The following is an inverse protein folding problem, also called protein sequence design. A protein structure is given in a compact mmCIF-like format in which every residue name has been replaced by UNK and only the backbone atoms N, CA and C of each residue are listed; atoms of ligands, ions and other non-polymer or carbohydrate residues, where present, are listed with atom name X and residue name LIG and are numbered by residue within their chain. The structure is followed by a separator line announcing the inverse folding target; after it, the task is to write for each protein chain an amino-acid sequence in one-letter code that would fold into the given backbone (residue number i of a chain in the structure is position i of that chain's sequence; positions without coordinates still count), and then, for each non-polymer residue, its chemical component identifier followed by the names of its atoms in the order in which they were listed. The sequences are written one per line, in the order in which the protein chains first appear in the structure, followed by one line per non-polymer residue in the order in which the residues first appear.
data_IF_195347894241
#
_entry.id   IF_195347894241
#
_cell.length_a   1.000
_cell.length_b   1.000
_cell.length_c   1.000
_cell.angle_alpha   90.00
_cell.angle_beta   90.00
_cell.angle_gamma   90.00
#
_symmetry.space_group_name_H-M   'P 1'
#
loop_
_entity.id
_entity.type
_entity.pdbx_description
1 polymer ?
#
# COMPACT_ATOMS: atom_id res chain seq x y z
N UNK A 1 -11.07 -26.02 -32.80
CA UNK A 1 -9.72 -26.50 -32.78
C UNK A 1 -8.52 -26.41 -31.15
N UNK A 2 -9.14 -27.97 -30.73
CA UNK A 2 -8.13 -28.96 -31.20
C UNK A 2 -6.35 -29.13 -30.66
N UNK A 3 -6.22 -28.20 -30.00
CA UNK A 3 -4.53 -28.44 -29.57
C UNK A 3 -4.75 -28.17 -28.00
N UNK A 4 -3.77 -28.56 -27.35
CA UNK A 4 -3.77 -28.22 -25.72
C UNK A 4 -4.55 -28.87 -24.60
N UNK A 5 -4.72 -30.28 -25.48
CA UNK A 5 -4.66 -31.43 -23.63
C UNK A 5 -3.98 -32.29 -23.69
N UNK A 6 -2.98 -32.34 -22.88
CA UNK A 6 -1.97 -33.57 -22.46
C UNK A 6 -0.71 -33.06 -22.07
N UNK A 7 -0.58 -33.36 -20.53
CA UNK A 7 0.58 -33.92 -19.78
C UNK A 7 0.69 -33.19 -18.35
N UNK A 8 -0.17 -33.01 -17.38
CA UNK A 8 -0.03 -33.15 -16.49
C UNK A 8 -0.53 -34.31 -15.61
N UNK A 9 0.21 -35.46 -15.21
CA UNK A 9 -0.24 -36.53 -14.23
C UNK A 9 0.60 -37.63 -14.03
N UNK A 10 1.59 -37.35 -13.12
CA UNK A 10 2.17 -38.91 -12.78
C UNK A 10 2.77 -38.20 -11.61
N UNK A 11 2.39 -38.26 -10.58
CA UNK A 11 2.41 -39.34 -9.04
C UNK A 11 2.00 -39.81 -8.01
N UNK A 12 2.10 -40.89 -7.80
CA UNK A 12 1.73 -41.21 -6.85
C UNK A 12 0.00 -42.07 -6.92
N UNK A 13 -0.64 -43.34 -7.36
CA UNK A 13 -0.35 -44.53 -6.55
C UNK A 13 -0.48 -45.97 -6.57
N UNK A 14 0.09 -46.86 -6.10
CA UNK A 14 0.05 -48.18 -6.02
C UNK A 14 0.81 -48.98 -6.39
N UNK A 15 1.50 -49.45 -4.92
CA UNK A 15 1.82 -50.59 -4.53
C UNK A 15 1.43 -51.34 -3.20
N UNK A 16 0.75 -52.47 -3.53
CA UNK A 16 -0.33 -53.23 -2.18
C UNK A 16 0.82 -54.36 -2.34
N UNK A 17 1.26 -55.09 -1.54
CA UNK A 17 0.54 -56.34 -1.55
C UNK A 17 -0.38 -57.17 -0.62
N UNK A 18 -1.23 -58.50 -0.47
CA UNK A 18 -1.59 -59.17 -0.37
C UNK A 18 -1.46 -60.06 1.19
N UNK A 19 -2.61 -60.44 1.82
CA UNK A 19 -2.68 -61.15 3.02
C UNK A 19 -1.78 -62.34 2.97
N UNK A 20 -1.49 -62.99 4.48
CA UNK A 20 -1.21 -64.33 4.66
C UNK A 20 -1.56 -64.10 6.34
N UNK A 21 -1.99 -65.37 6.44
CA UNK A 21 -2.86 -65.42 8.12
C UNK A 21 -1.84 -66.24 9.30
N UNK A 22 -2.64 -65.80 10.49
CA UNK A 22 -2.15 -66.47 11.92
C UNK A 22 -1.25 -67.82 11.80
N UNK A 23 -0.46 -67.47 13.06
CA UNK A 23 -0.51 -68.93 14.31
C UNK A 23 0.37 -67.80 15.31
N UNK A 24 -0.25 -68.47 16.43
CA UNK A 24 0.20 -67.56 17.62
C UNK A 24 1.43 -68.02 18.24
N UNK A 25 1.88 -68.12 19.87
CA UNK A 25 3.36 -67.21 20.31
C UNK A 25 4.10 -68.16 20.61
N UNK A 26 5.49 -67.40 20.67
CA UNK A 26 6.38 -67.48 21.33
C UNK A 26 7.23 -66.74 22.39
N UNK A 27 7.05 -66.84 23.05
CA UNK A 27 7.50 -65.85 24.35
C UNK A 27 9.13 -66.14 24.09
N UNK A 28 9.67 -65.18 23.09
CA UNK A 28 11.40 -64.64 23.17
C UNK A 28 11.92 -63.69 22.63
N UNK A 29 12.57 -62.34 22.66
CA UNK A 29 13.22 -61.60 22.14
C UNK A 29 11.80 -60.52 22.23
N UNK A 30 12.04 -59.65 22.38
CA UNK A 30 12.02 -57.92 22.57
C UNK A 30 12.72 -57.82 21.64
N UNK A 31 11.76 -57.24 20.05
CA UNK A 31 12.78 -56.54 18.93
C UNK A 31 13.07 -55.19 19.62
N UNK A 32 14.50 -55.53 19.10
CA UNK A 32 15.24 -54.41 19.08
C UNK A 32 14.67 -53.60 18.28
N UNK A 33 13.75 -52.20 18.35
CA UNK A 33 14.08 -51.37 17.09
C UNK A 33 14.71 -51.68 16.21
N UNK A 34 14.52 -52.02 14.56
CA UNK A 34 15.21 -52.23 13.91
C UNK A 34 15.95 -50.72 13.66
N UNK A 35 16.36 -49.86 14.31
CA UNK A 35 17.04 -48.80 14.39
C UNK A 35 17.61 -48.90 12.44
N UNK A 36 17.01 -48.62 11.58
CA UNK A 36 17.18 -48.47 10.39
C UNK A 36 18.88 -48.13 10.27
N UNK A 37 20.23 -48.08 9.60
CA UNK A 37 21.22 -47.61 9.25
C UNK A 37 20.75 -46.07 9.99
N UNK A 38 21.46 -45.58 11.08
CA UNK A 38 21.20 -44.46 11.46
C UNK A 38 21.81 -43.05 10.42
N UNK A 39 20.93 -42.31 9.78
CA UNK A 39 21.08 -41.47 8.83
C UNK A 39 21.56 -40.29 9.47
N UNK A 40 22.45 -39.64 9.30
CA UNK A 40 22.55 -38.77 10.41
C UNK A 40 21.98 -37.31 9.96
N UNK A 41 21.88 -37.64 8.39
CA UNK A 41 21.55 -36.43 7.43
C UNK A 41 19.63 -36.76 7.37
N UNK A 42 19.22 -37.72 8.11
CA UNK A 42 18.03 -37.43 8.21
C UNK A 42 17.32 -36.84 9.68
N UNK A 43 17.70 -36.61 10.39
CA UNK A 43 17.74 -36.65 12.10
C UNK A 43 17.37 -35.40 12.46
N UNK A 44 16.30 -35.06 12.95
CA UNK A 44 15.67 -33.42 13.13
C UNK A 44 16.72 -32.64 14.00
N UNK A 45 17.48 -33.53 15.13
CA UNK A 45 17.99 -32.36 15.86
C UNK A 45 19.18 -31.80 15.42
N UNK A 46 19.77 -32.71 14.20
CA UNK A 46 20.98 -32.61 13.23
C UNK A 46 20.56 -31.14 12.53
N UNK A 47 19.15 -30.69 12.16
CA UNK A 47 18.79 -29.69 11.41
C UNK A 47 18.45 -28.46 12.65
N UNK A 48 18.44 -28.85 13.49
CA UNK A 48 18.08 -27.91 15.21
C UNK A 48 19.75 -27.45 14.88
N UNK A 49 20.91 -28.22 15.49
CA UNK A 49 21.90 -27.58 15.60
C UNK A 49 22.63 -26.99 14.59
N UNK A 50 22.59 -27.22 13.23
CA UNK A 50 22.74 -26.77 11.98
C UNK A 50 22.18 -25.59 11.74
N UNK A 51 20.74 -25.30 12.15
CA UNK A 51 20.11 -23.67 12.02
C UNK A 51 20.58 -22.79 13.27
N UNK A 52 20.97 -23.33 14.36
CA UNK A 52 21.54 -22.91 15.68
C UNK A 52 23.33 -22.19 15.06
N UNK A 53 24.14 -23.45 14.39
CA UNK A 53 25.37 -22.86 13.84
C UNK A 53 25.38 -21.68 12.69
N UNK A 54 24.43 -21.50 12.16
CA UNK A 54 24.02 -21.16 11.44
C UNK A 54 23.93 -19.35 11.71
N UNK A 55 22.87 -19.72 12.80
CA UNK A 55 22.53 -17.89 12.77
C UNK A 55 23.48 -17.42 14.14
N UNK A 56 24.22 -18.37 14.89
CA UNK A 56 25.64 -18.08 15.02
C UNK A 56 27.17 -17.62 14.27
N UNK A 57 26.84 -18.47 13.26
CA UNK A 57 27.81 -17.95 12.35
C UNK A 57 27.53 -16.47 11.56
N UNK A 58 26.54 -16.08 11.50
CA UNK A 58 25.91 -14.47 10.67
C UNK A 58 25.98 -13.70 12.35
N UNK A 59 25.45 -13.93 13.30
CA UNK A 59 25.55 -13.11 14.48
C UNK A 59 27.07 -12.76 14.24
N UNK A 60 27.76 -13.92 14.82
CA UNK A 60 29.51 -13.90 14.56
C UNK A 60 30.25 -12.72 13.47
N UNK A 61 29.31 -12.52 12.38
CA UNK A 61 29.92 -11.96 11.62
C UNK A 61 29.42 -10.34 11.08
N UNK A 62 28.01 -9.89 12.30
CA UNK A 62 26.99 -8.74 13.01
C UNK A 62 26.31 -8.54 11.62
N UNK A 63 26.04 -10.10 11.04
CA UNK A 63 25.35 -9.65 9.72
C UNK A 63 23.88 -10.49 10.62
N UNK A 64 22.69 -9.01 10.12
CA UNK A 64 21.08 -9.24 10.86
C UNK A 64 20.55 -10.28 10.58
N UNK A 65 20.77 -11.47 9.07
CA UNK A 65 19.80 -11.86 8.52
C UNK A 65 20.70 -13.44 7.84
N UNK A 66 19.78 -14.66 7.80
CA UNK A 66 20.27 -15.22 6.65
C UNK A 66 19.41 -15.34 5.78
N UNK A 67 20.16 -14.79 4.66
CA UNK A 67 19.19 -15.17 3.13
C UNK A 67 18.53 -16.83 2.67
N UNK A 68 17.78 -16.40 2.06
CA UNK A 68 17.09 -18.17 1.58
C UNK A 68 17.82 -18.69 1.30
N UNK A 69 18.75 -18.38 -0.08
CA UNK A 69 19.75 -19.08 -0.75
C UNK A 69 20.37 -19.48 -0.03
N UNK A 70 21.14 -18.87 1.02
CA UNK A 70 22.02 -20.19 2.31
C UNK A 70 21.52 -21.03 2.31
N UNK A 71 20.24 -21.34 2.94
CA UNK A 71 19.48 -22.18 3.29
C UNK A 71 19.48 -23.65 2.41
N UNK A 72 19.56 -23.46 0.70
CA UNK A 72 19.42 -23.75 -0.14
C UNK A 72 20.93 -24.52 -0.16
N UNK A 73 22.23 -23.92 -0.16
CA UNK A 73 23.16 -24.01 0.15
C UNK A 73 23.52 -25.30 0.75
N UNK A 74 22.76 -25.41 2.04
CA UNK A 74 23.22 -25.80 2.77
C UNK A 74 22.49 -27.10 2.98
N UNK A 75 21.53 -27.55 2.77
CA UNK A 75 20.91 -28.56 2.31
C UNK A 75 21.60 -29.49 1.33
N UNK A 76 22.47 -28.52 0.08
CA UNK A 76 23.40 -29.62 -0.48
C UNK A 76 24.82 -30.02 0.29
N UNK A 77 25.02 -28.70 1.54
CA UNK A 77 26.21 -28.96 1.70
C UNK A 77 26.26 -28.60 3.33
N UNK A 78 25.89 -29.93 4.35
CA UNK A 78 25.73 -30.13 5.38
C UNK A 78 26.11 -29.20 6.78
N UNK A 79 27.59 -28.81 6.13
CA UNK A 79 28.66 -28.14 6.84
C UNK A 79 28.35 -26.27 6.74
N UNK A 80 27.91 -26.02 8.00
CA UNK A 80 27.40 -24.26 7.87
C UNK A 80 28.86 -23.60 7.23
N UNK A 81 30.14 -24.06 7.75
CA UNK A 81 31.15 -23.27 7.12
C UNK A 81 31.56 -23.15 5.73
N UNK A 82 31.34 -24.78 5.56
CA UNK A 82 31.69 -25.06 3.57
C UNK A 82 30.30 -24.19 3.17
N UNK A 83 28.83 -24.83 3.46
CA UNK A 83 27.82 -23.79 2.59
C UNK A 83 27.89 -22.15 3.17
N UNK A 84 28.76 -21.78 3.76
CA UNK A 84 29.24 -20.19 4.06
C UNK A 84 30.51 -19.96 2.49
N UNK A 85 31.27 -20.62 2.86
CA UNK A 85 32.28 -20.58 1.55
C UNK A 85 32.05 -20.48 0.01
N UNK A 86 30.86 -21.76 0.09
CA UNK A 86 30.22 -21.59 -1.19
C UNK A 86 29.01 -20.56 -1.34
N UNK A 87 28.72 -20.04 -0.51
CA UNK A 87 27.80 -18.59 -0.62
C UNK A 87 28.63 -17.77 -0.74
N UNK A 88 29.90 -17.13 -0.56
CA UNK A 88 30.93 -16.36 -0.55
C UNK A 88 31.39 -16.47 -2.00
N UNK A 89 31.96 -17.55 -2.21
CA UNK A 89 31.83 -17.92 -3.51
C UNK A 89 31.00 -17.85 -4.56
N UNK A 90 30.02 -17.90 -4.38
CA UNK A 90 28.80 -18.19 -5.59
C UNK A 90 28.68 -16.54 -6.09
N UNK A 91 29.01 -15.52 -5.00
CA UNK A 91 28.81 -14.21 -4.86
C UNK A 91 29.87 -13.53 -5.74
N UNK A 92 31.14 -14.12 -5.97
CA UNK A 92 32.15 -13.52 -5.90
C UNK A 92 32.50 -12.79 -4.83
N UNK A 93 32.36 -13.16 -3.52
CA UNK A 93 33.17 -12.18 -1.96
C UNK A 93 34.29 -13.14 -1.73
N UNK A 94 34.99 -12.31 -1.86
CA UNK A 94 36.40 -13.04 -1.26
C UNK A 94 36.44 -13.28 0.78
N UNK A 95 36.56 -15.07 0.36
CA UNK A 95 36.21 -15.12 2.32
C UNK A 95 37.48 -14.49 3.14
N UNK A 96 38.31 -14.62 2.39
CA UNK A 96 40.10 -14.10 3.20
C UNK A 96 40.16 -12.52 3.68
N UNK A 97 39.34 -11.79 2.76
CA UNK A 97 39.10 -10.39 3.04
C UNK A 97 38.33 -10.34 4.49
N UNK A 98 36.65 -10.98 4.07
CA UNK A 98 36.21 -10.49 5.20
C UNK A 98 36.07 -11.64 6.05
N UNK A 99 36.58 -12.48 6.34
CA UNK A 99 37.65 -12.81 7.67
C UNK A 99 38.74 -11.97 8.31
N UNK A 100 39.07 -11.07 7.59
CA UNK A 100 39.92 -9.96 8.24
C UNK A 100 39.47 -8.71 8.29
N UNK A 101 38.05 -8.62 8.23
CA UNK A 101 37.46 -7.52 8.92
C UNK A 101 37.61 -6.37 7.53
N UNK A 102 37.98 -6.45 6.43
CA UNK A 102 38.14 -5.72 5.35
C UNK A 102 36.92 -4.87 4.80
N UNK A 103 37.03 -3.59 4.83
CA UNK A 103 35.08 -2.79 5.18
C UNK A 103 34.49 -3.22 3.42
N UNK A 104 35.67 -2.81 2.50
CA UNK A 104 34.87 -2.58 1.28
C UNK A 104 34.18 -4.35 0.91
N UNK A 105 34.81 -5.36 1.43
CA UNK A 105 34.49 -6.79 1.19
C UNK A 105 33.32 -7.19 2.04
N UNK A 106 33.55 -6.64 3.32
CA UNK A 106 32.56 -6.83 4.30
C UNK A 106 31.27 -6.03 3.84
N UNK A 107 30.89 -4.63 3.41
CA UNK A 107 30.14 -4.10 2.95
C UNK A 107 29.45 -4.61 1.71
N UNK A 108 30.22 -5.13 0.74
CA UNK A 108 29.68 -5.93 -0.35
C UNK A 108 28.85 -7.51 -0.07
N UNK A 109 29.30 -7.79 1.43
CA UNK A 109 28.52 -9.18 1.66
C UNK A 109 27.35 -8.42 2.56
N UNK A 110 27.39 -7.45 3.08
CA UNK A 110 26.08 -6.73 3.59
C UNK A 110 24.86 -6.51 2.23
N UNK A 111 25.58 -6.15 1.65
CA UNK A 111 24.80 -5.20 0.09
C UNK A 111 24.28 -6.29 -0.31
N UNK A 112 25.15 -7.64 -0.47
CA UNK A 112 24.47 -9.15 -1.50
C UNK A 112 23.33 -9.83 -0.51
N UNK A 113 23.79 -9.63 0.57
CA UNK A 113 22.71 -10.27 1.69
C UNK A 113 21.65 -9.29 1.86
N UNK A 114 21.36 -7.61 1.83
CA UNK A 114 20.46 -7.12 1.70
C UNK A 114 19.51 -7.21 0.64
N UNK A 115 20.12 -7.07 -0.78
CA UNK A 115 19.61 -7.78 -2.27
C UNK A 115 18.78 -8.98 -1.82
N UNK A 116 19.47 -10.04 -1.23
CA UNK A 116 18.99 -10.93 -1.41
C UNK A 116 17.34 -10.72 -0.65
N UNK A 117 17.51 -10.63 0.06
CA UNK A 117 16.65 -10.43 0.87
C UNK A 117 14.83 -9.67 0.41
N UNK A 118 15.75 -8.46 0.04
CA UNK A 118 15.03 -7.27 -0.92
C UNK A 118 14.07 -8.24 -2.33
N UNK A 119 14.96 -9.19 -2.94
CA UNK A 119 15.01 -10.13 -4.27
C UNK A 119 13.81 -11.20 -3.41
N UNK A 120 13.61 -11.46 -2.45
CA UNK A 120 13.03 -12.28 -1.71
C UNK A 120 11.23 -11.62 -1.28
N UNK A 121 11.22 -10.42 -0.71
CA UNK A 121 9.94 -9.72 -0.66
C UNK A 121 9.54 -9.13 -1.71
N UNK A 122 9.93 -9.41 -2.91
CA UNK A 122 9.74 -8.99 -4.52
C UNK A 122 9.63 -10.63 -5.36
N UNK A 123 9.48 -11.34 -4.58
CA UNK A 123 9.57 -12.75 -5.32
C UNK A 123 8.04 -12.89 -6.14
N UNK A 124 7.12 -12.05 -5.78
CA UNK A 124 5.61 -12.04 -6.00
C UNK A 124 5.11 -11.21 -7.48
N UNK A 125 6.50 -9.72 -7.36
CA UNK A 125 5.99 -9.17 -8.33
C UNK A 125 7.53 -9.19 -9.29
N UNK A 126 8.25 -9.98 -9.69
CA UNK A 126 9.68 -9.75 -10.22
C UNK A 126 9.18 -10.99 -11.27
N UNK A 127 9.22 -11.29 -12.60
CA UNK A 127 9.53 -12.41 -13.82
C UNK A 127 10.73 -13.25 -13.22
N UNK A 128 10.65 -14.71 -13.35
CA UNK A 128 11.94 -15.78 -12.78
C UNK A 128 12.94 -15.45 -14.19
N UNK A 129 12.72 -14.34 -15.32
CA UNK A 129 13.78 -14.14 -15.66
C UNK A 129 14.73 -13.03 -15.94
N UNK A 130 13.55 -11.58 -14.38
CA UNK A 130 14.35 -10.75 -14.27
C UNK A 130 15.16 -11.28 -12.75
N UNK A 131 14.60 -12.31 -12.05
CA UNK A 131 15.43 -12.79 -10.99
C UNK A 131 16.73 -13.26 -11.25
N UNK A 132 16.46 -14.49 -12.27
CA UNK A 132 17.63 -14.65 -12.68
C UNK A 132 18.91 -14.06 -13.63
N UNK A 133 18.35 -12.23 -13.90
CA UNK A 133 19.42 -11.39 -13.94
C UNK A 133 19.72 -11.09 -13.18
N UNK A 134 19.02 -10.39 -12.59
CA UNK A 134 19.59 -9.87 -10.69
C UNK A 134 20.99 -10.76 -10.56
N UNK A 135 20.20 -12.06 -10.10
CA UNK A 135 21.15 -13.07 -9.48
C UNK A 135 22.62 -12.73 -10.45
N UNK A 136 22.35 -13.15 -11.57
CA UNK A 136 23.71 -13.02 -12.11
C UNK A 136 24.45 -12.49 -12.42
N UNK A 137 23.88 -10.86 -12.21
CA UNK A 137 24.72 -9.63 -12.11
C UNK A 137 25.34 -9.55 -10.78
N UNK A 138 24.45 -10.08 -9.38
CA UNK A 138 25.02 -10.36 -8.21
C UNK A 138 25.96 -10.81 -7.91
N UNK A 139 26.17 -12.58 -9.02
CA UNK A 139 27.41 -13.20 -9.14
C UNK A 139 28.37 -12.78 -10.10
N UNK A 140 28.48 -11.67 -10.66
CA UNK A 140 29.33 -11.02 -11.93
C UNK A 140 30.16 -9.83 -10.88
N UNK A 141 29.64 -9.78 -9.49
CA UNK A 141 30.10 -8.22 -8.65
C UNK A 141 29.63 -7.44 -9.35
N UNK A 142 28.67 -6.92 -10.58
CA UNK A 142 27.57 -5.61 -10.99
C UNK A 142 26.60 -5.41 -9.58
N UNK A 143 26.70 -5.42 -8.36
CA UNK A 143 26.05 -5.05 -7.50
C UNK A 143 25.20 -3.59 -7.95
N UNK A 144 25.90 -2.49 -8.00
CA UNK A 144 25.23 -1.06 -8.88
C UNK A 144 24.10 -1.76 -9.78
N UNK A 145 24.39 -2.30 -10.59
CA UNK A 145 23.50 -2.54 -11.59
C UNK A 145 22.18 -3.76 -11.00
N UNK A 146 22.67 -4.77 -10.67
CA UNK A 146 21.78 -5.14 -9.86
C UNK A 146 20.80 -4.71 -8.63
N UNK A 147 21.26 -3.58 -7.82
CA UNK A 147 20.79 -2.69 -7.18
C UNK A 147 19.57 -1.33 -8.06
N UNK A 148 19.89 -0.92 -8.76
CA UNK A 148 19.38 -0.11 -10.20
C UNK A 148 18.48 -0.68 -10.71
N UNK A 149 18.47 -2.13 -11.09
CA UNK A 149 17.01 -3.11 -11.82
C UNK A 149 16.45 -3.67 -11.00
N UNK A 150 16.91 -4.10 -9.24
CA UNK A 150 15.57 -4.18 -8.06
C UNK A 150 15.15 -2.91 -7.70
N UNK A 151 15.51 -1.61 -7.69
CA UNK A 151 14.63 -0.93 -7.18
C UNK A 151 13.66 -0.51 -8.36
N UNK A 152 13.98 -0.40 -10.17
CA UNK A 152 13.04 -0.54 -10.61
C UNK A 152 11.64 -1.66 -10.43
N UNK A 153 12.50 -2.70 -9.94
CA UNK A 153 11.19 -3.57 -9.43
C UNK A 153 10.39 -3.42 -8.66
N UNK A 154 10.96 -2.64 -7.34
CA UNK A 154 10.38 -1.86 -6.64
C UNK A 154 9.74 -1.14 -6.70
N UNK A 155 9.73 0.17 -7.40
CA UNK A 155 8.88 0.81 -7.87
C UNK A 155 7.64 0.27 -8.44
N UNK A 156 8.23 -0.32 -9.88
CA UNK A 156 6.76 -1.05 -10.34
C UNK A 156 5.89 -1.87 -9.82
N UNK A 157 6.67 -2.62 -8.97
CA UNK A 157 5.46 -3.90 -7.99
C UNK A 157 4.43 -2.71 -7.22
N UNK A 158 5.46 -1.79 -6.27
CA UNK A 158 4.94 -1.26 -5.33
C UNK A 158 3.50 -0.56 -6.38
N UNK A 159 3.46 0.32 -7.47
CA UNK A 159 2.29 0.83 -8.69
C UNK A 159 1.49 0.01 -8.66
N UNK A 160 1.82 -1.13 -9.48
CA UNK A 160 0.75 -2.09 -9.70
C UNK A 160 -0.07 -3.25 -8.21
N UNK A 161 0.70 -3.10 -7.13
CA UNK A 161 -0.08 -3.52 -5.83
C UNK A 161 -0.81 -2.81 -5.71
N UNK A 162 -0.72 -1.24 -5.36
CA UNK A 162 -1.47 -0.17 -5.30
C UNK A 162 -2.68 0.33 -5.91
N UNK A 163 -2.13 -0.29 -6.95
CA UNK A 163 -3.55 -0.25 -8.18
C UNK A 163 -4.27 -0.92 -8.54
N UNK A 164 -3.78 -2.21 -7.54
CA UNK A 164 -4.88 -3.47 -8.13
C UNK A 164 -5.58 -3.29 -6.47
N UNK A 165 -5.34 -2.45 -5.58
CA UNK A 165 -6.41 -2.33 -4.38
C UNK A 165 -7.69 -1.01 -5.32
N UNK A 166 -7.34 -0.86 -5.51
CA UNK A 166 -8.31 0.69 -6.29
C UNK A 166 -8.75 0.07 -7.86
N UNK A 167 -8.38 -1.10 -8.55
CA UNK A 167 -8.83 -1.03 -9.90
C UNK A 167 -10.07 -0.96 -10.45
N UNK A 168 -11.06 -1.81 -9.30
CA UNK A 168 -12.55 -1.53 -9.59
C UNK A 168 -13.08 -0.24 -9.23
N UNK A 169 -12.51 0.88 -8.91
CA UNK A 169 -13.01 2.15 -8.10
C UNK A 169 -12.39 3.12 -9.28
N UNK A 170 -11.28 2.36 -10.13
CA UNK A 170 -10.71 3.47 -11.16
C UNK A 170 -11.69 4.17 -12.36
N UNK A 171 -12.16 5.17 -12.53
CA UNK A 171 -12.74 5.98 -13.08
C UNK A 171 -12.16 6.34 -14.82
N UNK A 172 -10.80 6.86 -14.50
CA UNK A 172 -10.08 7.40 -15.48
C UNK A 172 -9.70 6.17 -16.86
N UNK A 173 -9.92 6.53 -17.95
CA UNK A 173 -9.77 5.36 -19.42
C UNK A 173 -8.03 5.23 -19.89
N UNK A 174 -7.47 6.97 -19.13
CA UNK A 174 -6.11 6.90 -19.48
C UNK A 174 -5.17 6.17 -18.37
N UNK A 175 -5.81 5.86 -17.08
CA UNK A 175 -4.81 5.28 -15.43
C UNK A 175 -4.97 4.12 -16.12
N UNK A 176 -6.09 3.48 -16.52
CA UNK A 176 -6.69 2.02 -16.82
C UNK A 176 -5.86 2.05 -17.97
N UNK A 177 -5.61 2.02 -19.00
CA UNK A 177 -4.33 1.77 -20.29
C UNK A 177 -2.52 2.59 -19.85
N UNK A 178 -2.74 3.01 -18.65
CA UNK A 178 -1.43 3.21 -18.06
C UNK A 178 -0.89 1.82 -17.16
N UNK A 179 -2.11 1.48 -16.49
CA UNK A 179 -1.86 0.20 -15.73
C UNK A 179 -2.05 -0.99 -16.57
N UNK A 180 -2.60 -0.99 -17.66
CA UNK A 180 -2.29 -1.98 -18.71
C UNK A 180 -1.01 -2.12 -18.94
N UNK A 181 -0.47 -0.60 -19.81
CA UNK A 181 1.22 -1.26 -20.00
C UNK A 181 2.14 -1.19 -19.48
N UNK A 182 1.67 -0.81 -17.79
CA UNK A 182 2.91 -1.43 -16.84
C UNK A 182 2.83 -2.94 -16.77
N UNK A 183 1.77 -3.40 -16.66
CA UNK A 183 0.97 -4.94 -16.32
C UNK A 183 2.05 -5.63 -17.58
N UNK A 184 1.99 -5.16 -18.80
CA UNK A 184 2.72 -5.76 -19.89
C UNK A 184 4.42 -5.48 -19.99
N UNK A 185 4.38 -4.45 -19.43
CA UNK A 185 6.04 -4.27 -19.13
C UNK A 185 6.83 -4.83 -18.58
N UNK A 186 5.73 -5.24 -17.68
CA UNK A 186 6.53 -6.13 -15.96
C UNK A 186 7.22 -7.64 -16.18
N UNK A 187 7.04 -8.10 -17.96
CA UNK A 187 7.75 -9.10 -18.48
C UNK A 187 9.19 -8.71 -19.13
N UNK A 188 9.54 -7.28 -18.97
CA UNK A 188 10.84 -6.56 -19.51
C UNK A 188 11.02 -5.81 -18.77
N UNK A 189 11.04 -5.86 -17.30
CA UNK A 189 11.60 -4.07 -16.68
C UNK A 189 13.15 -3.74 -16.44
N UNK A 190 13.83 -5.09 -17.33
CA UNK A 190 15.00 -4.76 -17.34
C UNK A 190 15.48 -3.71 -18.82
N UNK A 191 14.31 -3.27 -19.50
CA UNK A 191 14.17 -2.41 -20.47
C UNK A 191 14.40 -0.53 -19.77
N UNK A 192 13.60 -1.09 -18.57
CA UNK A 192 12.89 0.66 -18.27
C UNK A 192 14.56 0.73 -17.46
N UNK A 193 14.58 2.50 -17.78
CA UNK A 193 15.54 2.76 -16.76
C UNK A 193 14.72 3.27 -15.91
N UNK A 194 15.75 4.00 -15.03
CA UNK A 194 15.22 4.96 -13.66
C UNK A 194 14.62 5.68 -13.46
N UNK A 195 14.95 6.43 -14.40
CA UNK A 195 14.19 7.83 -15.20
C UNK A 195 12.35 7.30 -15.80
N UNK A 196 12.53 6.13 -16.49
CA UNK A 196 11.23 5.89 -16.97
C UNK A 196 10.14 5.15 -15.77
N UNK A 197 11.16 4.70 -14.67
CA UNK A 197 10.26 3.82 -13.72
C UNK A 197 9.95 4.95 -12.40
N UNK A 198 10.72 6.39 -12.11
CA UNK A 198 10.64 7.72 -11.61
C UNK A 198 9.26 8.55 -12.77
N UNK A 199 9.26 8.51 -13.57
CA UNK A 199 8.30 9.10 -14.55
C UNK A 199 7.03 8.23 -14.54
N UNK A 200 6.80 7.00 -14.69
CA UNK A 200 5.83 6.04 -14.01
C UNK A 200 5.64 6.02 -12.81
N UNK A 201 6.34 6.35 -11.09
CA UNK A 201 5.46 6.73 -10.07
C UNK A 201 4.87 7.81 -10.22
N UNK A 202 5.42 8.86 -10.43
CA UNK A 202 4.89 10.23 -11.29
C UNK A 202 3.42 10.18 -11.23
N UNK A 203 3.69 9.60 -12.61
CA UNK A 203 2.00 9.79 -12.94
C UNK A 203 0.85 8.63 -12.41
N UNK A 204 1.14 7.65 -11.77
CA UNK A 204 0.63 6.80 -10.82
C UNK A 204 -0.06 7.72 -9.71
N UNK A 205 1.58 8.57 -9.38
CA UNK A 205 0.71 9.61 -8.09
C UNK A 205 -0.48 10.31 -8.45
N UNK A 206 0.21 10.96 -9.41
CA UNK A 206 -1.25 12.24 -10.10
C UNK A 206 -2.64 11.48 -10.63
N UNK A 207 -2.55 10.71 -11.43
CA UNK A 207 -3.98 9.74 -11.61
C UNK A 207 -4.28 9.39 -9.97
N UNK A 208 -4.01 8.74 -9.22
CA UNK A 208 -4.15 8.49 -7.73
C UNK A 208 -4.94 9.99 -7.03
N UNK A 209 -4.14 10.65 -7.20
CA UNK A 209 -4.55 12.18 -6.63
C UNK A 209 -6.24 12.60 -7.62
N UNK A 210 -5.53 12.44 -8.60
CA UNK A 210 -7.10 12.68 -9.32
C UNK A 210 -8.25 11.52 -8.73
N UNK A 211 -8.22 10.52 -8.71
CA UNK A 211 -9.15 9.27 -8.39
C UNK A 211 -9.70 10.21 -7.02
N UNK A 212 -8.72 10.30 -6.00
CA UNK A 212 -9.36 10.64 -4.93
C UNK A 212 -9.80 11.99 -4.82
N UNK A 213 -9.99 13.19 -5.67
CA UNK A 213 -10.32 14.01 -6.13
C UNK A 213 -11.50 14.07 -6.28
N UNK A 214 -11.81 12.81 -7.29
CA UNK A 214 -13.38 12.80 -7.96
C UNK A 214 -14.14 12.41 -7.00
N UNK A 215 -13.51 10.63 -6.33
CA UNK A 215 -14.69 9.79 -5.47
C UNK A 215 -14.84 11.22 -4.43
N UNK A 216 -14.02 12.20 -3.61
CA UNK A 216 -14.78 12.44 -2.67
C UNK A 216 -15.50 14.10 -3.44
N UNK A 217 -15.56 14.55 -4.48
CA UNK A 217 -16.50 15.35 -4.77
C UNK A 217 -17.78 14.78 -5.28
N UNK A 218 -17.45 13.44 -5.85
CA UNK A 218 -19.21 12.36 -6.34
C UNK A 218 -19.69 12.28 -4.58
N UNK A 219 -18.66 12.09 -3.22
CA UNK A 219 -19.66 12.20 -2.26
C UNK A 219 -20.17 12.98 -1.43
N UNK A 220 -19.35 14.24 -1.52
CA UNK A 220 -20.01 15.16 -1.56
C UNK A 220 -21.57 15.94 -2.75
N UNK A 221 -21.44 15.59 -4.02
CA UNK A 221 -22.60 16.03 -4.48
C UNK A 221 -23.16 14.92 -4.34
N UNK A 222 -23.40 13.65 -3.98
CA UNK A 222 -24.89 12.97 -3.15
C UNK A 222 -25.38 13.06 -2.29
N UNK A 223 -24.17 13.62 -1.29
CA UNK A 223 -25.09 14.25 -0.05
C UNK A 223 -25.48 15.44 -0.05
N UNK A 224 -25.22 16.61 -1.01
CA UNK A 224 -26.13 17.88 -1.52
C UNK A 224 -27.23 17.27 -2.24
N UNK A 225 -27.22 16.11 -3.55
CA UNK A 225 -28.51 16.07 -3.85
C UNK A 225 -29.21 15.09 -3.17
N UNK A 226 -29.12 14.49 -2.50
CA UNK A 226 -29.97 13.83 -1.60
C UNK A 226 -30.75 14.67 -0.37
N UNK A 227 -30.14 15.49 0.09
CA UNK A 227 -30.29 16.56 0.49
C UNK A 227 -31.81 17.85 0.38
N UNK A 228 -30.97 18.31 -0.85
CA UNK A 228 -32.07 18.70 -2.72
C UNK A 228 -33.38 18.28 -2.87
N UNK A 229 -33.18 17.31 -3.02
CA UNK A 229 -34.27 15.87 -3.19
C UNK A 229 -35.11 16.36 -1.99
N UNK A 230 -34.75 16.51 -1.15
CA UNK A 230 -35.45 16.17 0.16
C UNK A 230 -36.47 17.26 0.70
N UNK A 231 -35.98 18.51 0.33
CA UNK A 231 -35.50 19.90 1.07
C UNK A 231 -36.53 20.74 -0.10
N UNK A 232 -36.60 20.34 -1.27
CA UNK A 232 -36.92 21.35 -2.22
C UNK A 232 -38.15 21.06 -3.48
N UNK A 233 -39.05 21.72 -2.68
CA UNK A 233 -40.33 21.37 -3.74
C UNK A 233 -40.57 21.35 -5.29
N UNK A 234 -40.77 20.75 -5.67
CA UNK A 234 -40.93 20.51 -7.32
C UNK A 234 -41.10 21.71 -8.06
N UNK A 235 -42.46 22.41 -7.27
CA UNK A 235 -42.46 23.96 -7.85
C UNK A 235 -41.26 24.98 -7.34
N UNK A 236 -40.90 25.01 -6.88
CA UNK A 236 -39.35 25.87 -6.74
C UNK A 236 -38.74 26.48 -8.22
N UNK A 237 -38.39 27.38 -7.96
CA UNK A 237 -37.49 28.11 -9.20
C UNK A 237 -35.93 27.12 -9.27
N UNK A 238 -35.96 27.10 -7.39
CA UNK A 238 -34.72 25.86 -7.60
C UNK A 238 -34.18 24.61 -8.11
N UNK A 239 -35.75 24.12 -8.05
CA UNK A 239 -35.43 22.71 -8.55
C UNK A 239 -35.02 22.59 -9.69
N UNK A 240 -35.57 23.30 -10.51
CA UNK A 240 -34.79 23.47 -11.96
C UNK A 240 -33.68 23.64 -12.06
N UNK A 241 -32.84 24.48 -11.45
CA UNK A 241 -31.59 24.94 -11.30
C UNK A 241 -30.86 23.80 -10.14
N UNK A 242 -31.66 22.92 -9.65
CA UNK A 242 -30.47 21.56 -9.35
C UNK A 242 -30.78 20.60 -10.20
N UNK A 243 -31.88 20.32 -10.85
CA UNK A 243 -31.95 19.43 -12.02
C UNK A 243 -30.71 19.42 -12.95
N UNK A 244 -30.50 20.81 -13.21
CA UNK A 244 -29.62 21.33 -14.13
C UNK A 244 -27.93 21.34 -13.50
N UNK A 245 -28.07 21.35 -12.49
CA UNK A 245 -26.49 20.96 -12.01
C UNK A 245 -26.24 19.35 -11.94
N UNK A 246 -27.04 18.36 -11.67
CA UNK A 246 -27.54 16.84 -11.74
C UNK A 246 -26.95 16.56 -13.20
N UNK A 247 -27.97 17.25 -14.49
CA UNK A 247 -27.37 17.00 -15.80
C UNK A 247 -26.05 17.17 -15.60
N UNK A 248 -25.76 18.62 -15.33
CA UNK A 248 -24.29 18.98 -15.65
C UNK A 248 -23.18 17.94 -14.75
N UNK A 249 -23.28 17.72 -13.48
CA UNK A 249 -22.42 16.42 -12.68
C UNK A 249 -22.54 15.31 -13.74
N UNK A 250 -23.68 14.15 -14.38
CA UNK A 250 -23.64 13.49 -15.19
C UNK A 250 -22.79 13.31 -16.31
N UNK A 251 -22.66 14.92 -17.01
CA UNK A 251 -22.66 15.13 -17.98
C UNK A 251 -20.73 14.71 -18.14
N UNK A 252 -20.70 15.54 -16.70
CA UNK A 252 -19.16 15.45 -16.31
C UNK A 252 -17.90 13.91 -16.14
N UNK A 253 -19.10 13.53 -15.42
CA UNK A 253 -18.73 11.88 -14.90
C UNK A 253 -18.69 11.27 -16.15
N UNK A 254 -19.45 11.31 -17.63
CA UNK A 254 -19.65 10.38 -18.67
C UNK A 254 -18.75 11.07 -19.30
N UNK A 255 -17.61 12.04 -19.69
CA UNK A 255 -16.49 12.60 -19.75
C UNK A 255 -15.46 11.45 -19.47
N UNK A 256 -15.32 12.42 -18.24
CA UNK A 256 -14.55 11.78 -17.47
C UNK A 256 -13.64 10.22 -17.49
N UNK A 257 -15.39 9.29 -17.31
CA UNK A 257 -15.11 7.59 -17.86
C UNK A 257 -15.25 7.44 -19.20
N UNK A 258 -15.65 7.94 -19.98
CA UNK A 258 -15.75 7.52 -21.48
C UNK A 258 -14.04 8.17 -22.46
N UNK A 259 -14.02 9.47 -22.20
CA UNK A 259 -12.69 9.97 -23.07
C UNK A 259 -11.47 10.01 -22.43
N UNK A 260 -10.38 9.51 -23.51
CA UNK A 260 -9.28 9.60 -23.27
C UNK A 260 -8.39 10.95 -23.12
N UNK A 261 -8.83 11.96 -23.71
CA UNK A 261 -8.03 13.02 -24.14
C UNK A 261 -8.85 14.10 -23.28
N UNK A 262 -9.54 14.24 -22.44
CA UNK A 262 -10.06 14.94 -21.39
C UNK A 262 -8.70 15.37 -20.88
N UNK A 263 -8.94 16.59 -20.70
CA UNK A 263 -7.96 17.50 -19.71
C UNK A 263 -8.67 17.67 -18.05
N UNK A 264 -8.68 15.87 -17.52
CA UNK A 264 -8.99 15.79 -16.15
C UNK A 264 -9.31 16.43 -15.14
N UNK A 265 -8.39 17.69 -15.24
CA UNK A 265 -8.15 18.40 -13.93
C UNK A 265 -9.27 20.10 -14.57
N UNK A 266 -9.66 20.09 -16.10
CA UNK A 266 -10.68 21.30 -16.22
C UNK A 266 -11.95 20.06 -16.16
N UNK A 267 -12.27 19.12 -16.06
CA UNK A 267 -13.31 18.40 -15.74
C UNK A 267 -14.03 18.27 -14.49
N UNK A 268 -12.74 18.07 -13.76
CA UNK A 268 -12.90 17.95 -12.19
C UNK A 268 -12.72 19.57 -11.33
N UNK A 269 -12.59 20.18 -12.08
CA UNK A 269 -12.60 21.98 -11.94
C UNK A 269 -14.90 22.08 -12.00
N UNK A 270 -15.09 21.63 -13.26
CA UNK A 270 -16.27 21.56 -13.95
C UNK A 270 -17.18 20.93 -12.81
N UNK A 271 -16.80 19.80 -12.02
CA UNK A 271 -17.26 19.15 -11.21
C UNK A 271 -17.22 20.01 -9.51
N UNK A 272 -16.47 20.78 -9.20
CA UNK A 272 -16.51 21.65 -8.57
C UNK A 272 -16.94 22.56 -7.92
N UNK A 273 -17.14 23.37 -9.74
CA UNK A 273 -18.19 24.29 -10.48
C UNK A 273 -19.84 24.07 -9.87
N UNK A 274 -19.92 22.75 -10.12
CA UNK A 274 -21.60 22.33 -9.58
C UNK A 274 -21.72 22.25 -8.37
N UNK A 275 -20.46 21.34 -7.73
CA UNK A 275 -20.45 21.85 -6.19
C UNK A 275 -20.98 23.25 -5.50
N UNK A 276 -19.73 23.68 -6.03
CA UNK A 276 -20.15 25.23 -5.72
C UNK A 276 -21.49 25.79 -5.45
N UNK A 277 -22.25 25.83 -6.84
CA UNK A 277 -23.03 25.84 -7.08
C UNK A 277 -24.37 25.19 -6.36
N UNK A 278 -24.54 24.22 -6.17
CA UNK A 278 -25.12 23.56 -5.25
C UNK A 278 -25.52 23.73 -3.53
N UNK A 279 -24.54 24.24 -3.35
CA UNK A 279 -23.80 24.85 -1.98
C UNK A 279 -24.74 26.48 -1.90
N UNK A 280 -24.86 26.98 -2.58
CA UNK A 280 -24.80 28.39 -2.66
C UNK A 280 -26.42 28.23 -2.86
N UNK A 281 -26.95 27.54 -3.57
CA UNK A 281 -28.65 27.36 -3.61
C UNK A 281 -29.16 26.40 -2.40
N UNK A 282 -28.13 25.64 -1.29
CA UNK A 282 -29.10 25.56 -0.33
C UNK A 282 -28.53 26.56 0.55
N UNK A 283 -27.41 27.44 0.45
CA UNK A 283 -27.27 28.72 1.31
C UNK A 283 -28.72 29.64 1.44
N UNK A 284 -29.04 29.80 0.31
CA UNK A 284 -30.11 30.62 -0.17
C UNK A 284 -31.59 30.16 0.20
N UNK A 285 -31.57 29.11 0.17
CA UNK A 285 -32.89 28.41 0.63
C UNK A 285 -33.12 28.29 2.28
N UNK A 286 -32.33 28.88 2.78
CA UNK A 286 -32.37 29.64 4.48
C UNK A 286 -32.06 28.55 4.97
N UNK A 287 -30.50 28.20 4.81
CA UNK A 287 -30.15 27.78 6.13
C UNK A 287 -29.47 28.37 7.44
N UNK A 288 -30.87 29.30 7.77
CA UNK A 288 -30.89 30.53 8.72
C UNK A 288 -31.01 29.52 10.09
N UNK A 289 -31.04 28.07 10.23
CA UNK A 289 -31.54 27.68 11.58
C UNK A 289 -30.42 27.32 12.55
N UNK A 290 -29.65 28.46 12.66
CA UNK A 290 -28.67 28.36 13.73
C UNK A 290 -29.49 28.60 14.50
N UNK A 291 -30.67 28.36 15.09
CA UNK A 291 -31.10 29.16 16.70
C UNK A 291 -32.69 28.28 16.70
N UNK A 292 -32.72 26.82 16.10
CA UNK A 292 -33.92 26.03 15.92
C UNK A 292 -33.47 24.60 16.62
N UNK A 293 -34.22 24.51 18.31
CA UNK A 293 -34.07 23.39 18.62
C UNK A 293 -34.74 21.97 17.84
N UNK A 294 -33.85 21.70 16.95
CA UNK A 294 -34.33 20.06 16.63
C UNK A 294 -35.53 19.51 16.15
N UNK A 295 -35.79 18.83 15.07
CA UNK A 295 -36.56 17.29 15.10
C UNK A 295 -35.93 16.40 13.99
N UNK A 296 -36.10 15.18 14.30
CA UNK A 296 -35.09 13.89 13.92
C UNK A 296 -34.76 13.47 13.02
N UNK A 297 -34.03 14.22 11.66
CA UNK A 297 -33.41 13.99 10.73
C UNK A 297 -32.33 14.77 10.15
N UNK A 298 -31.66 15.48 11.49
CA UNK A 298 -31.05 16.47 10.76
C UNK A 298 -29.15 16.27 10.77
N UNK A 299 -29.04 14.63 10.82
CA UNK A 299 -27.54 13.93 10.64
C UNK A 299 -26.87 14.54 9.82
N UNK A 300 -27.16 14.76 8.65
CA UNK A 300 -26.89 15.55 7.02
C UNK A 300 -26.40 17.06 7.17
N UNK A 301 -27.79 17.52 7.55
CA UNK A 301 -27.28 18.79 7.39
C UNK A 301 -27.17 19.47 8.15
N UNK A 302 -26.66 19.07 9.84
CA UNK A 302 -25.46 19.52 10.79
C UNK A 302 -24.12 19.31 10.27
N UNK A 303 -24.05 18.08 9.28
CA UNK A 303 -22.26 17.95 9.15
C UNK A 303 -21.95 18.44 7.85
N UNK A 304 -22.62 19.19 7.36
CA UNK A 304 -21.90 19.97 5.78
C UNK A 304 -21.67 21.21 6.83
N UNK A 305 -22.54 22.20 7.54
CA UNK A 305 -22.42 23.79 8.07
C UNK A 305 -21.10 23.22 9.03
N UNK A 306 -20.93 22.20 9.83
CA UNK A 306 -19.77 22.01 10.83
C UNK A 306 -18.02 21.74 9.85
N UNK A 307 -18.51 20.87 8.56
CA UNK A 307 -17.39 20.84 7.85
C UNK A 307 -17.06 22.38 7.10
N UNK A 308 -17.83 23.28 7.21
CA UNK A 308 -17.16 24.92 6.14
C UNK A 308 -17.07 25.57 7.60
N UNK A 309 -17.79 25.43 8.80
CA UNK A 309 -17.29 26.03 9.91
C UNK A 309 -15.79 26.05 10.26
N UNK A 310 -15.14 24.66 10.09
CA UNK A 310 -13.90 23.92 10.67
C UNK A 310 -13.55 24.13 9.96
N UNK A 311 -13.65 24.17 8.16
CA UNK A 311 -12.65 24.87 7.20
C UNK A 311 -12.29 26.46 7.29
N UNK A 312 -13.01 27.01 7.75
CA UNK A 312 -13.24 28.08 8.22
C UNK A 312 -12.06 28.80 9.54
N UNK A 313 -12.68 27.73 10.64
CA UNK A 313 -11.82 27.78 11.81
C UNK A 313 -10.14 27.70 11.73
N UNK A 314 -9.73 26.61 11.11
CA UNK A 314 -8.45 26.19 10.54
C UNK A 314 -7.99 26.90 9.50
N UNK A 315 -8.59 27.92 8.46
CA UNK A 315 -8.08 29.03 7.89
C UNK A 315 -8.37 28.43 6.59
N UNK A 316 -8.78 27.50 6.17
CA UNK A 316 -8.54 27.31 5.11
C UNK A 316 -9.94 28.23 4.74
N UNK A 317 -9.31 27.82 2.66
CA UNK A 317 -11.07 28.60 1.99
C UNK A 317 -11.95 27.38 1.43
N UNK A 318 -13.29 27.89 1.54
CA UNK A 318 -14.40 26.95 1.66
C UNK A 318 -14.12 26.53 0.30
N UNK A 319 -13.48 26.20 -0.38
CA UNK A 319 -13.29 26.31 -1.90
C UNK A 319 -12.41 25.01 -1.89
N UNK A 320 -11.41 24.64 -0.61
CA UNK A 320 -10.16 23.64 -0.51
C UNK A 320 -10.48 22.81 -0.17
N UNK A 321 -10.43 21.39 -0.67
CA UNK A 321 -10.15 20.28 0.10
C UNK A 321 -9.56 19.98 0.38
N UNK A 322 -8.74 20.16 1.65
CA UNK A 322 -7.71 19.84 2.62
C UNK A 322 -7.10 18.70 2.81
N UNK A 323 -5.77 17.97 2.92
CA UNK A 323 -5.69 16.65 3.02
C UNK A 323 -5.39 16.83 4.36
N UNK A 324 -5.23 15.26 4.57
CA UNK A 324 -5.50 14.84 6.23
C UNK A 324 -3.78 15.62 6.86
N UNK A 325 -2.70 15.86 6.04
CA UNK A 325 -1.76 16.48 6.53
C UNK A 325 -1.73 17.14 6.63
N UNK A 326 -2.47 18.16 5.80
CA UNK A 326 -2.91 20.14 5.82
C UNK A 326 -3.82 20.13 6.88
N UNK A 327 -4.44 19.62 7.28
CA UNK A 327 -5.42 20.01 8.59
C UNK A 327 -4.51 19.70 9.55
N UNK A 328 -3.74 18.85 9.79
CA UNK A 328 -2.93 18.15 10.74
C UNK A 328 -1.54 19.77 11.21
N UNK A 329 -1.21 19.97 10.04
CA UNK A 329 -0.03 21.47 9.96
C UNK A 329 -0.61 22.81 10.48
N UNK A 330 -2.47 22.94 10.01
CA UNK A 330 -2.72 24.17 9.86
C UNK A 330 -3.44 23.86 11.52
N UNK A 331 -3.78 22.90 11.79
CA UNK A 331 -4.08 22.36 13.58
C UNK A 331 -3.22 22.83 14.34
N UNK A 332 -2.05 22.24 14.03
CA UNK A 332 -0.56 22.57 15.27
C UNK A 332 0.14 23.80 14.95
N UNK A 333 -0.22 24.79 14.02
CA UNK A 333 -0.18 26.15 13.81
C UNK A 333 -0.86 27.03 14.78
N UNK A 334 -2.11 26.47 14.53
CA UNK A 334 -3.26 27.79 15.16
C UNK A 334 -3.29 27.01 16.81
N UNK A 335 -2.90 25.95 16.83
CA UNK A 335 -2.86 25.32 18.40
C UNK A 335 -1.72 26.06 19.07
N UNK A 336 -0.67 25.66 19.14
CA UNK A 336 0.37 26.24 19.15
C UNK A 336 0.47 27.97 19.43
N UNK A 337 -0.38 28.80 18.56
CA UNK A 337 -0.65 29.93 18.68
C UNK A 337 -1.54 30.62 19.87
N UNK A 338 -2.58 29.78 19.94
CA UNK A 338 -3.63 29.73 21.23
C UNK A 338 -3.77 28.87 22.22
N UNK A 339 -2.79 28.14 22.23
CA UNK A 339 -2.38 27.18 23.70
C UNK A 339 -2.70 27.76 25.16
N UNK A 340 -3.09 27.42 26.22
CA UNK A 340 -3.96 28.07 27.46
C UNK A 340 -1.89 28.38 28.15
N UNK A 341 -1.15 27.24 28.35
CA UNK A 341 -0.16 27.45 28.63
C UNK A 341 0.91 28.77 28.15
N UNK A 342 0.44 29.25 27.06
CA UNK A 342 0.73 30.92 26.21
C UNK A 342 0.84 32.11 27.31
N UNK A 343 -0.43 31.94 28.08
CA UNK A 343 -1.17 32.92 28.51
C UNK A 343 -1.26 32.88 30.13
N UNK A 344 -0.25 32.12 30.79
CA UNK A 344 -0.27 31.71 32.13
C UNK A 344 -0.58 33.37 33.06
N UNK A 345 -0.15 34.26 32.79
CA UNK A 345 0.24 35.87 33.38
C UNK A 345 -1.07 36.54 32.90
N UNK A 346 -2.12 36.50 31.78
CA UNK A 346 -2.68 37.21 31.07
C UNK A 346 -4.35 37.05 31.99
N UNK A 347 -4.82 38.67 31.88
CA UNK A 347 -6.03 38.83 32.57
C UNK A 347 -7.00 37.47 32.30
N UNK A 348 -7.68 37.20 33.21
CA UNK A 348 -8.93 36.12 33.48
C UNK A 348 -9.79 35.66 31.97
N UNK A 349 -10.15 36.92 31.24
CA UNK A 349 -10.74 37.29 30.45
C UNK A 349 -10.09 36.75 28.56
N UNK A 350 -8.98 37.25 28.85
CA UNK A 350 -7.91 36.73 27.89
C UNK A 350 -7.71 35.51 28.11
N UNK A 351 -7.41 35.01 28.94
CA UNK A 351 -7.27 33.44 28.88
C UNK A 351 -8.33 32.69 28.78
N UNK A 352 -9.97 33.02 28.89
CA UNK A 352 -10.62 32.47 28.96
C UNK A 352 -11.19 32.21 27.09
N UNK A 353 -10.48 33.69 26.54
CA UNK A 353 -11.33 33.87 25.03
C UNK A 353 -9.81 32.48 24.11
N UNK A 354 -8.88 32.47 24.71
CA UNK A 354 -7.73 31.73 24.02
C UNK A 354 -8.19 30.24 24.47
N UNK A 355 -8.46 30.00 25.81
CA UNK A 355 -8.69 28.26 25.55
C UNK A 355 -10.35 28.05 25.34
N UNK A 356 -11.23 28.98 24.68
CA UNK A 356 -12.40 28.79 24.02
C UNK A 356 -11.73 28.72 22.70
N UNK A 357 -11.04 29.64 21.75
CA UNK A 357 -10.57 28.93 20.29
C UNK A 357 -9.84 27.88 20.65
N UNK A 358 -8.86 27.74 21.76
CA UNK A 358 -8.17 26.12 21.47
C UNK A 358 -9.53 25.47 21.11
N UNK A 359 -10.07 25.20 21.68
CA UNK A 359 -11.52 24.20 21.69
C UNK A 359 -11.90 23.76 20.48
N UNK A 360 -12.51 25.07 20.23
CA UNK A 360 -12.78 24.94 18.60
C UNK A 360 -11.93 24.68 17.90
N UNK A 361 -10.78 25.17 17.66
CA UNK A 361 -9.55 24.26 16.66
C UNK A 361 -9.60 22.64 16.77
N UNK A 362 -9.71 22.39 18.57
CA UNK A 362 -9.68 20.78 18.45
C UNK A 362 -10.89 20.07 17.92
N UNK A 363 -11.88 21.32 18.01
CA UNK A 363 -13.64 20.55 17.51
C UNK A 363 -13.60 20.61 16.08
N UNK A 364 -12.84 21.77 15.10
CA UNK A 364 -12.53 21.84 14.11
C UNK A 364 -11.76 20.90 12.56
N UNK A 365 -10.59 20.44 13.88
CA UNK A 365 -9.74 19.55 13.43
C UNK A 365 -10.42 17.95 13.65
N UNK A 366 -11.54 17.82 14.04
CA UNK A 366 -12.07 16.35 14.84
C UNK A 366 -13.19 16.33 13.38
N UNK A 367 -14.29 17.48 13.17
CA UNK A 367 -15.10 17.18 12.11
C UNK A 367 -14.02 17.16 11.11
N UNK A 368 -13.20 17.83 10.43
CA UNK A 368 -12.41 17.82 9.64
C UNK A 368 -11.34 16.00 9.05
N UNK A 369 -11.06 15.79 10.32
CA UNK A 369 -10.48 14.49 10.19
C UNK A 369 -11.80 13.26 10.00
N UNK A 370 -12.65 13.43 10.82
CA UNK A 370 -13.91 12.15 10.78
C UNK A 370 -14.85 12.62 9.25
N UNK A 371 -15.11 13.73 8.86
CA UNK A 371 -15.77 13.58 7.41
C UNK A 371 -14.43 13.22 6.49
N UNK A 372 -13.28 12.94 6.90
CA UNK A 372 -12.69 12.24 5.64
C UNK A 372 -12.65 11.01 6.00
N UNK A 373 -13.17 10.74 6.76
CA UNK A 373 -13.54 8.82 7.51
C UNK A 373 -14.67 8.57 7.25
N UNK A 374 -15.30 8.17 6.37
CA UNK A 374 -15.97 6.70 6.78
C UNK A 374 -16.69 6.51 4.86
N UNK A 375 -15.62 5.39 4.62
CA UNK A 375 -16.24 4.58 3.54
C UNK A 375 -17.00 3.71 4.11
N UNK A 376 -18.87 3.59 4.64
CA UNK A 376 -19.50 2.85 5.06
C UNK A 376 -19.11 1.14 4.58
N UNK A 377 -18.48 0.62 5.77
CA UNK A 377 -18.18 -1.29 6.01
C UNK A 377 -18.98 -1.95 4.94
#
# INVERSE_FOLDING_TARGET
MLWWRRKIAHWKADVRPARVGRRRPALSFWPSPSFGPFDPHAHPALAAIQTRAVHTLFEGLELGWVPSEYWDILKARPDPIQAFREFLRLFAINERLVRQQEPGERGRLEQCIGMLLELSECATDLSPQDRATIMRLMRERAYGEAEQLLEIVRRIGAILREAREVRDTIVFPGYQLFLQELERGREHLKRLSEDDAQAAYAAHRAYRAWQERFDCLCQYLDELIAWANANIAEESEYFVEVQGALVQRECVETRLRGDREAAIDDELEQLTDVWRFLVEVMRCLGREGADSEAAPGDAAAGSCAQWYWALERLGFARETAPSREDIKRAYRRLALAHHPDRYPTAPKAVQARHEAIFKELAQARKILEEGLLEPAA
#
